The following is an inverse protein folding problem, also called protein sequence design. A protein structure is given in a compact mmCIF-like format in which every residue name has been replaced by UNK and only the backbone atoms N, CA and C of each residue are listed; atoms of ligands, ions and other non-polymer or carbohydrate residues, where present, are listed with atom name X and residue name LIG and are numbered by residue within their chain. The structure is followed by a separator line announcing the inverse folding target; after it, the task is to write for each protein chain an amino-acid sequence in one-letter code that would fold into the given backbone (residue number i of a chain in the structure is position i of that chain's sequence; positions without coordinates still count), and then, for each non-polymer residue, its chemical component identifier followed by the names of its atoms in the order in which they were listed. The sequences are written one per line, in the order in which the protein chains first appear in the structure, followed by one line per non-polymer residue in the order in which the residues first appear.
data_IF_453260154692
#
_entry.id   IF_453260154692
#
_cell.length_a   1.000
_cell.length_b   1.000
_cell.length_c   1.000
_cell.angle_alpha   90.00
_cell.angle_beta   90.00
_cell.angle_gamma   90.00
#
_symmetry.space_group_name_H-M   'P 1'
#
loop_
_entity.id
_entity.type
_entity.pdbx_description
1 polymer ?
#
# COMPACT_ATOMS: atom_id res chain seq x y z
N UNK A 1 -3.57 -4.11 12.26
CA UNK A 1 -4.79 -2.97 12.25
C UNK A 1 -5.88 -3.95 10.79
N UNK A 2 -6.79 -4.08 10.98
CA UNK A 2 -7.70 -4.42 9.94
C UNK A 2 -8.90 -3.25 9.12
N UNK A 3 -8.46 -3.11 8.44
CA UNK A 3 -9.58 -1.94 7.26
C UNK A 3 -10.75 -2.83 6.40
N UNK A 4 -12.35 -2.70 7.27
CA UNK A 4 -12.99 -3.40 6.84
C UNK A 4 -14.21 -2.03 6.00
N UNK A 5 -14.47 -2.60 4.52
CA UNK A 5 -15.28 -1.32 4.32
C UNK A 5 -16.64 -2.57 3.52
N UNK A 6 -18.05 -1.83 4.49
CA UNK A 6 -19.43 -2.98 3.20
C UNK A 6 -19.05 -2.07 2.17
N UNK A 7 -19.41 -3.35 1.27
CA UNK A 7 -19.67 -3.36 -0.14
C UNK A 7 -21.15 -4.31 -0.69
N UNK A 8 -21.62 -3.72 -1.66
CA UNK A 8 -22.46 -4.74 -2.15
C UNK A 8 -22.46 -5.96 -2.58
N UNK A 9 -23.43 -7.04 -3.02
CA UNK A 9 -22.39 -8.43 -3.35
C UNK A 9 -21.68 -8.32 -4.58
N UNK A 10 -22.44 -7.83 -5.50
CA UNK A 10 -22.20 -7.33 -6.79
C UNK A 10 -20.63 -6.85 -7.16
N UNK A 11 -19.83 -6.10 -5.86
CA UNK A 11 -18.86 -5.53 -6.15
C UNK A 11 -18.24 -6.14 -5.20
N UNK A 12 -18.25 -7.19 -4.57
CA UNK A 12 -17.66 -8.11 -3.82
C UNK A 12 -17.09 -9.11 -4.88
N UNK A 13 -18.33 -9.59 -6.08
CA UNK A 13 -17.78 -11.03 -6.68
C UNK A 13 -16.76 -10.29 -7.92
N UNK A 14 -17.13 -8.68 -8.28
CA UNK A 14 -16.10 -8.58 -9.49
C UNK A 14 -14.55 -8.42 -8.48
N UNK A 15 -13.95 -7.75 -7.09
CA UNK A 15 -12.95 -7.45 -6.85
C UNK A 15 -12.58 -9.52 -6.73
N UNK A 16 -13.27 -10.25 -6.21
CA UNK A 16 -13.03 -11.68 -6.13
C UNK A 16 -12.40 -12.05 -7.69
N UNK A 17 -13.11 -11.54 -8.79
CA UNK A 17 -13.05 -11.94 -9.89
C UNK A 17 -11.47 -11.35 -11.00
N UNK A 18 -11.46 -10.14 -10.18
CA UNK A 18 -10.32 -9.65 -10.41
C UNK A 18 -8.74 -10.35 -10.07
N UNK A 19 -8.92 -10.16 -8.36
CA UNK A 19 -8.04 -10.60 -7.78
C UNK A 19 -7.25 -12.27 -8.22
N UNK A 20 -8.34 -13.25 -8.72
CA UNK A 20 -7.79 -14.48 -9.29
C UNK A 20 -7.43 -14.24 -10.62
N UNK A 21 -8.01 -13.22 -11.61
CA UNK A 21 -7.37 -13.11 -13.26
C UNK A 21 -6.07 -12.72 -12.94
N UNK A 22 -5.64 -11.69 -11.74
CA UNK A 22 -3.99 -10.85 -11.69
C UNK A 22 -3.55 -12.69 -11.13
N UNK A 23 -3.97 -13.66 -10.48
CA UNK A 23 -3.43 -15.00 -9.67
C UNK A 23 -2.94 -14.51 -8.28
N UNK A 24 -3.82 -12.91 -7.39
CA UNK A 24 -3.56 -12.40 -6.57
C UNK A 24 -4.44 -13.05 -5.55
N UNK A 25 -4.38 -13.14 -3.86
CA UNK A 25 -5.53 -13.23 -3.18
C UNK A 25 -6.15 -11.71 -3.01
N UNK A 26 -7.26 -11.94 -2.47
CA UNK A 26 -8.27 -10.66 -2.47
C UNK A 26 -7.64 -9.33 -1.78
N UNK A 27 -7.21 -9.72 -0.46
CA UNK A 27 -6.52 -8.36 0.00
C UNK A 27 -4.94 -7.79 -0.18
N UNK A 28 -4.51 -8.76 -1.10
CA UNK A 28 -3.23 -8.39 -2.30
C UNK A 28 -3.55 -7.92 -2.93
N UNK A 29 -4.81 -7.68 -3.66
CA UNK A 29 -5.33 -6.75 -4.91
C UNK A 29 -6.30 -5.90 -4.40
N UNK A 30 -6.72 -5.80 -3.24
CA UNK A 30 -7.34 -4.62 -2.76
C UNK A 30 -5.93 -3.83 -2.16
N UNK A 31 -4.92 -3.82 -1.31
CA UNK A 31 -4.18 -3.34 -1.17
C UNK A 31 -3.24 -2.84 -2.55
N UNK A 32 -3.21 -3.36 -3.44
CA UNK A 32 -2.65 -2.71 -4.51
C UNK A 32 -3.26 -1.86 -5.23
N UNK A 33 -4.79 -1.94 -5.50
CA UNK A 33 -5.72 -0.97 -5.69
C UNK A 33 -5.76 0.11 -4.88
N UNK A 34 -5.56 0.28 -3.59
CA UNK A 34 -5.27 1.08 -2.56
C UNK A 34 -4.36 1.61 -2.66
N UNK A 35 -3.09 1.37 -2.52
CA UNK A 35 -1.96 1.90 -3.11
C UNK A 35 -1.86 3.07 -4.75
N UNK A 36 -2.27 2.42 -5.54
CA UNK A 36 -2.16 2.75 -6.70
C UNK A 36 -3.18 4.19 -6.97
N UNK A 37 -4.56 4.04 -6.17
CA UNK A 37 -5.19 5.27 -5.72
C UNK A 37 -4.62 6.35 -5.15
N UNK A 38 -3.98 6.07 -3.89
CA UNK A 38 -2.99 6.72 -3.14
C UNK A 38 -1.98 7.46 -3.87
N UNK A 39 -1.71 6.91 -4.42
CA UNK A 39 -0.29 7.46 -5.78
C UNK A 39 -1.10 8.31 -6.65
N UNK A 40 -2.34 8.30 -7.49
CA UNK A 40 -2.94 8.71 -8.31
C UNK A 40 -3.28 9.96 -7.98
N UNK A 41 -3.55 10.28 -6.08
CA UNK A 41 -4.59 11.43 -5.43
C UNK A 41 -3.29 11.81 -5.26
N UNK A 42 -1.97 11.32 -4.94
CA UNK A 42 -0.73 12.33 -4.13
C UNK A 42 -0.88 12.23 -3.11
N UNK A 43 -1.17 11.71 -2.64
CA UNK A 43 -1.67 11.20 -0.98
C UNK A 43 -0.76 10.20 -0.12
N UNK A 44 -0.42 9.22 -0.49
CA UNK A 44 1.18 8.78 -0.31
C UNK A 44 2.11 10.26 0.27
N UNK A 45 2.51 9.57 1.49
CA UNK A 45 4.14 10.43 1.75
C UNK A 45 4.79 10.28 0.81
N UNK A 46 5.88 11.23 0.54
CA UNK A 46 6.51 11.20 -0.53
C UNK A 46 7.74 10.78 0.85
N UNK A 47 7.89 9.11 0.86
CA UNK A 47 8.78 8.83 1.64
C UNK A 47 9.80 7.76 1.13
N UNK A 48 10.76 8.55 -0.06
CA UNK A 48 11.81 8.10 0.62
C UNK A 48 12.87 8.51 1.12
N UNK A 49 12.01 9.21 2.69
CA UNK A 49 12.72 9.44 3.70
C UNK A 49 14.11 8.41 4.17
N UNK A 50 15.05 9.04 3.37
CA UNK A 50 16.45 8.04 3.61
C UNK A 50 16.34 8.31 4.96
N UNK A 51 17.27 7.12 5.58
CA UNK A 51 17.30 7.18 6.80
C UNK A 51 18.64 8.73 7.25
N UNK A 52 18.26 9.17 8.25
CA UNK A 52 19.04 10.03 8.76
C UNK A 52 20.24 9.79 9.44
N UNK A 53 21.25 8.87 8.95
CA UNK A 53 22.53 8.72 9.41
C UNK A 53 23.56 9.61 10.09
N UNK A 54 23.01 10.13 11.30
CA UNK A 54 23.66 10.43 11.91
C UNK A 54 25.59 10.23 12.02
N UNK A 55 26.09 9.71 11.32
CA UNK A 55 27.52 10.14 11.40
C UNK A 55 28.33 10.75 11.95
N UNK A 56 28.46 9.91 13.96
CA UNK A 56 28.97 11.03 14.59
C UNK A 56 30.43 10.34 14.45
N UNK A 57 30.74 11.48 13.92
CA UNK A 57 32.64 11.34 13.46
C UNK A 57 33.07 11.25 15.28
N UNK A 58 33.55 10.14 15.82
CA UNK A 58 34.47 10.33 16.70
C UNK A 58 35.72 11.19 16.55
N UNK A 59 35.74 12.43 16.50
CA UNK A 59 37.33 13.52 16.27
C UNK A 59 38.18 13.04 18.05
N UNK A 60 38.40 11.41 17.72
CA UNK A 60 39.35 11.20 18.91
C UNK A 60 40.55 11.97 18.31
N UNK A 61 41.01 12.83 19.46
CA UNK A 61 42.57 13.58 19.30
C UNK A 61 43.64 13.23 18.31
#
# INVERSE_FOLDING_TARGET
MLLATRVTPRIRDIVVQMAQREGLNVSEWMRNLIIMELKRAEALPNVLRAPIIRMELDDDE
#
